data_IF_955968483882
#
_entry.id   IF_955968483882
#
_cell.length_a   1.000
_cell.length_b   1.000
_cell.length_c   1.000
_cell.angle_alpha   90.00
_cell.angle_beta   90.00
_cell.angle_gamma   90.00
#
_symmetry.space_group_name_H-M   'P 1'
#
loop_
_entity.id
_entity.type
_entity.pdbx_description
1 polymer ?
#
# COMPACT_ATOMS: atom_id res chain seq x y z
N UNK A 1 -18.67 -15.25 6.69
CA UNK A 1 -17.63 -15.21 5.46
C UNK A 1 -16.59 -14.82 6.27
N UNK A 2 -14.96 -15.03 4.77
CA UNK A 2 -13.68 -14.53 5.21
C UNK A 2 -13.42 -13.56 5.91
N UNK A 3 -14.35 -12.41 4.72
CA UNK A 3 -14.12 -10.85 4.89
C UNK A 3 -14.57 -10.34 6.72
N UNK A 4 -15.49 -11.14 7.14
CA UNK A 4 -16.35 -10.78 8.84
C UNK A 4 -14.81 -10.89 9.40
N UNK A 5 -14.52 -12.41 9.29
CA UNK A 5 -13.00 -12.34 10.21
C UNK A 5 -12.56 -11.71 10.25
N UNK A 6 -11.88 -11.32 8.92
CA UNK A 6 -10.64 -10.21 8.42
C UNK A 6 -11.34 -9.09 9.10
N UNK A 7 -12.21 -8.37 9.25
CA UNK A 7 -12.72 -7.26 9.73
C UNK A 7 -12.68 -7.50 11.32
N UNK A 8 -12.68 -8.19 11.72
CA UNK A 8 -12.94 -8.65 13.22
C UNK A 8 -11.33 -8.67 14.47
N UNK A 9 -10.58 -8.96 13.07
CA UNK A 9 -9.11 -8.90 13.81
C UNK A 9 -8.90 -7.71 13.46
N UNK A 10 -8.78 -7.01 12.04
CA UNK A 10 -8.29 -5.72 12.25
C UNK A 10 -8.86 -4.91 13.44
N UNK A 11 -10.10 -4.74 13.47
CA UNK A 11 -10.58 -4.52 14.83
C UNK A 11 -10.33 -4.55 16.25
N UNK A 12 -9.57 -5.94 16.05
CA UNK A 12 -9.07 -6.34 17.80
C UNK A 12 -7.50 -6.04 17.32
N UNK A 13 -7.36 -5.63 16.25
CA UNK A 13 -5.71 -5.08 16.10
C UNK A 13 -4.39 -6.10 15.87
N UNK A 14 -5.10 -7.22 16.06
CA UNK A 14 -4.25 -8.11 15.38
C UNK A 14 -3.73 -8.53 13.81
N UNK A 15 -4.76 -7.21 13.01
CA UNK A 15 -4.34 -6.79 11.63
C UNK A 15 -4.44 -5.68 11.43
N UNK A 16 -3.36 -5.25 10.26
CA UNK A 16 -2.99 -4.16 9.57
C UNK A 16 -4.11 -3.99 8.07
N UNK A 17 -4.65 -3.13 7.72
CA UNK A 17 -5.56 -3.17 6.47
C UNK A 17 -4.97 -1.98 5.91
N UNK A 18 -3.75 -2.00 4.79
CA UNK A 18 -3.36 -1.57 3.81
C UNK A 18 -4.41 -0.80 2.78
N UNK A 19 -4.52 0.05 2.19
CA UNK A 19 -5.89 0.26 1.25
C UNK A 19 -4.91 0.82 0.04
N UNK A 20 -4.58 -0.12 -0.86
CA UNK A 20 -3.88 0.62 -2.31
C UNK A 20 -4.65 1.08 -3.53
N UNK A 21 -4.62 2.12 -3.71
CA UNK A 21 -5.15 2.81 -4.84
C UNK A 21 -5.40 2.04 -6.06
N UNK A 22 -5.07 0.36 -6.37
CA UNK A 22 -5.20 -0.34 -7.19
C UNK A 22 -6.67 -1.04 -6.91
N UNK A 23 -7.34 -0.58 -5.54
CA UNK A 23 -8.59 -0.70 -5.61
C UNK A 23 -8.07 -2.39 -4.42
N UNK A 24 -6.81 -2.84 -4.33
CA UNK A 24 -6.65 -4.07 -3.56
C UNK A 24 -7.14 -3.47 -1.90
N UNK A 25 -7.25 -4.34 -1.14
CA UNK A 25 -7.33 -4.37 -0.05
C UNK A 25 -5.46 -5.74 0.57
N UNK A 26 -4.48 -5.54 1.55
CA UNK A 26 -3.74 -6.57 1.97
C UNK A 26 -4.25 -6.37 3.31
N UNK A 27 -4.67 -7.24 3.52
CA UNK A 27 -4.77 -7.88 5.34
C UNK A 27 -3.25 -8.42 5.56
N UNK A 28 -2.08 -7.79 6.39
CA UNK A 28 -0.97 -7.96 7.38
C UNK A 28 -0.97 -8.50 9.11
N UNK A 29 -0.33 -9.58 9.13
CA UNK A 29 -0.75 -9.57 10.93
C UNK A 29 0.26 -7.95 11.53
N UNK A 30 -0.16 -8.05 12.45
CA UNK A 30 0.30 -6.90 13.29
C UNK A 30 1.89 -7.31 13.82
N UNK A 31 2.69 -7.51 13.69
CA UNK A 31 3.50 -7.94 13.98
C UNK A 31 5.02 -6.81 15.19
N UNK A 32 4.19 -5.83 14.72
CA UNK A 32 4.76 -4.53 15.41
C UNK A 32 6.10 -3.83 14.31
N UNK A 33 7.10 -4.65 13.67
CA UNK A 33 8.18 -4.24 12.69
C UNK A 33 7.27 -3.00 11.58
N UNK A 34 7.70 -1.67 11.56
CA UNK A 34 7.86 -0.88 10.70
C UNK A 34 8.10 -1.54 9.76
N UNK A 35 7.50 -1.37 8.29
CA UNK A 35 7.66 -1.40 7.04
C UNK A 35 6.73 -0.52 5.96
N UNK A 36 7.19 -0.26 4.85
CA UNK A 36 6.30 0.56 3.40
C UNK A 36 6.03 -0.65 2.46
N UNK A 37 5.23 -0.52 1.95
CA UNK A 37 5.29 -1.49 0.55
C UNK A 37 5.21 -0.58 -1.15
N UNK A 38 5.71 -1.38 -1.46
CA UNK A 38 5.86 -1.17 -3.33
C UNK A 38 4.92 -2.09 -4.17
N UNK A 39 3.79 -1.28 -4.59
CA UNK A 39 2.79 -2.03 -5.07
C UNK A 39 2.92 -2.32 -6.41
N UNK A 40 3.16 -2.97 -7.67
CA UNK A 40 3.00 -3.22 -8.67
C UNK A 40 1.63 -2.64 -9.19
N UNK A 41 0.86 -1.80 -9.61
CA UNK A 41 0.24 -1.61 -10.77
C UNK A 41 -0.54 -2.78 -11.68
N UNK A 42 0.76 -3.46 -12.58
CA UNK A 42 0.37 -4.35 -13.36
C UNK A 42 -0.53 -5.51 -12.75
N UNK A 43 0.68 -6.46 -12.20
CA UNK A 43 0.54 -7.45 -11.43
C UNK A 43 -0.08 -7.79 -10.14
N UNK A 44 -0.21 -6.45 -9.26
CA UNK A 44 -0.76 -6.49 -8.33
C UNK A 44 0.22 -7.33 -7.01
N UNK A 45 1.69 -6.90 -7.27
CA UNK A 45 2.54 -7.74 -6.42
C UNK A 45 2.96 -6.57 -5.40
N UNK A 46 2.81 -7.13 -4.29
CA UNK A 46 2.83 -5.82 -3.11
C UNK A 46 4.53 -6.52 -2.86
N UNK A 47 5.38 -5.86 -2.40
CA UNK A 47 6.99 -6.03 -1.49
C UNK A 47 6.70 -4.93 -0.32
N UNK A 48 7.16 -5.84 0.52
CA UNK A 48 7.46 -5.02 1.83
C UNK A 48 8.91 -4.77 2.00
N UNK A 49 9.22 -3.65 2.52
CA UNK A 49 10.56 -2.69 2.20
C UNK A 49 10.54 -1.90 3.26
N UNK A 50 11.95 -1.86 4.03
CA UNK A 50 12.21 -0.72 4.99
C UNK A 50 13.92 -0.05 4.52
N UNK A 51 13.56 1.45 4.79
CA UNK A 51 15.20 1.90 4.23
C UNK A 51 15.16 3.29 5.17
N UNK A 52 16.09 2.88 6.21
CA UNK A 52 16.92 3.73 7.22
C UNK A 52 17.01 5.22 6.81
N UNK A 53 17.40 5.90 5.23
CA UNK A 53 17.33 6.97 4.61
C UNK A 53 16.51 7.81 4.51
N UNK A 54 15.37 6.82 3.76
CA UNK A 54 13.51 7.34 3.97
C UNK A 54 13.50 7.96 5.13
N UNK A 55 13.26 6.94 6.16
CA UNK A 55 12.75 7.31 7.51
C UNK A 55 13.64 8.48 8.18
N UNK A 56 14.95 8.91 7.52
CA UNK A 56 16.10 10.13 8.51
C UNK A 56 15.42 11.02 7.97
N UNK A 57 14.98 10.64 6.38
CA UNK A 57 14.52 12.09 5.68
C UNK A 57 13.48 12.77 5.61
N UNK A 58 12.22 11.87 6.22
CA UNK A 58 11.15 12.23 6.76
C UNK A 58 10.81 12.83 8.02
N UNK A 59 11.91 12.18 8.86
CA UNK A 59 11.94 12.91 10.29
C UNK A 59 12.59 14.48 10.47
N UNK A 60 13.40 14.38 9.22
CA UNK A 60 14.06 15.75 9.24
C UNK A 60 13.17 16.50 8.62
N UNK A 61 12.67 16.58 7.41
CA UNK A 61 11.14 17.05 6.71
C UNK A 61 10.59 18.21 8.30
N UNK A 62 9.76 16.57 8.55
CA UNK A 62 8.99 17.23 9.86
C UNK A 62 9.75 18.15 10.98
N UNK A 63 11.09 17.87 11.41
CA UNK A 63 11.51 18.84 12.44
C UNK A 63 11.79 20.41 11.66
N UNK A 64 12.08 20.53 10.50
CA UNK A 64 12.50 21.57 9.58
C UNK A 64 11.51 22.31 9.68
N UNK A 65 10.30 21.95 9.75
CA UNK A 65 8.88 22.75 9.75
C UNK A 65 8.43 22.89 10.94
N UNK A 66 8.79 22.47 11.98
CA UNK A 66 8.57 22.73 13.49
C UNK A 66 7.37 21.84 13.66
N UNK A 67 8.03 20.70 13.54
CA UNK A 67 6.76 19.20 14.06
C UNK A 67 7.63 17.91 14.43
N UNK A 68 6.85 17.67 15.21
CA UNK A 68 7.48 15.61 15.82
C UNK A 68 6.88 14.61 14.95
N UNK A 69 7.54 13.83 14.12
CA UNK A 69 6.83 13.01 13.33
C UNK A 69 6.33 11.52 14.08
N UNK A 70 4.83 11.46 14.32
CA UNK A 70 4.43 10.42 15.01
C UNK A 70 4.24 9.26 14.19
N UNK A 71 3.89 9.24 13.44
CA UNK A 71 3.36 7.94 12.34
C UNK A 71 3.81 8.57 11.14
N UNK A 72 4.04 8.09 10.08
CA UNK A 72 3.69 7.94 8.25
C UNK A 72 2.87 6.38 7.60
N UNK A 73 2.60 6.92 6.39
CA UNK A 73 2.29 5.46 5.61
C UNK A 73 2.94 5.81 4.59
N UNK A 74 4.14 5.11 3.95
CA UNK A 74 4.70 5.19 2.84
C UNK A 74 4.33 3.99 1.52
N UNK A 75 3.68 4.09 0.44
CA UNK A 75 3.27 3.39 -0.79
C UNK A 75 4.16 3.77 -1.83
N UNK A 76 5.11 2.75 -2.66
CA UNK A 76 5.13 3.52 -3.89
C UNK A 76 4.42 2.40 -4.86
N UNK A 77 4.01 2.86 -5.93
CA UNK A 77 3.43 2.44 -7.05
C UNK A 77 4.22 2.69 -7.85
N UNK A 78 4.09 0.69 -8.42
CA UNK A 78 4.91 0.95 -10.04
C UNK A 78 4.75 0.24 -10.65
N UNK A 79 5.01 -0.15 -12.16
CA UNK A 79 4.63 -1.00 -12.99
C UNK A 79 6.08 -2.37 -13.17
N UNK A 80 5.67 -3.21 -14.19
CA UNK A 80 6.47 -4.32 -14.19
C UNK A 80 7.47 -3.72 -14.95
N UNK A 81 8.35 -3.66 -14.52
CA UNK A 81 9.57 -3.46 -15.87
C UNK A 81 9.52 -3.85 -17.09
N UNK A 82 9.09 -5.02 -16.69
CA UNK A 82 8.80 -5.79 -18.11
C UNK A 82 7.68 -7.00 -18.00
N UNK A 83 6.70 -6.54 -18.20
CA UNK A 83 4.97 -7.71 -18.66
C UNK A 83 5.37 -8.89 -19.08
N UNK A 84 6.08 -8.98 -20.07
CA UNK A 84 6.09 -10.32 -21.02
C UNK A 84 6.71 -10.81 -19.77
N UNK A 85 7.80 -10.71 -19.18
CA UNK A 85 8.60 -11.66 -18.52
C UNK A 85 8.64 -11.35 -16.81
N UNK A 86 7.17 -11.19 -16.50
CA UNK A 86 6.90 -11.38 -15.18
C UNK A 86 6.13 -12.47 -14.32
N UNK A 87 6.58 -13.06 -13.77
CA UNK A 87 6.22 -14.37 -12.99
C UNK A 87 4.51 -14.20 -12.90
N UNK A 88 4.02 -13.23 -12.15
CA UNK A 88 2.91 -12.70 -11.74
C UNK A 88 2.00 -11.60 -12.47
N UNK A 89 2.92 -11.58 -13.97
CA UNK A 89 1.59 -10.76 -14.71
C UNK A 89 0.86 -11.79 -15.26
N UNK A 90 -0.74 -11.64 -14.96
CA UNK A 90 -1.69 -12.56 -15.38
C UNK A 90 -2.78 -11.39 -16.43
N UNK A 91 -2.40 -11.65 -17.60
CA UNK A 91 -3.54 -10.78 -18.60
C UNK A 91 -4.71 -10.66 -18.24
N UNK A 92 -5.65 -11.66 -17.59
CA UNK A 92 -6.95 -11.93 -17.91
C UNK A 92 -7.78 -10.99 -16.50
N UNK A 93 -6.88 -10.41 -15.47
CA UNK A 93 -7.14 -10.01 -14.60
C UNK A 93 -7.06 -8.29 -14.29
N UNK A 94 -6.76 -7.44 -15.38
CA UNK A 94 -6.50 -6.55 -15.37
C UNK A 94 -7.99 -5.68 -15.95
N UNK A 95 -8.70 -4.73 -14.63
CA UNK A 95 -9.68 -3.81 -15.82
C UNK A 95 -8.68 -2.68 -15.56
N UNK A 96 -9.06 -2.09 -17.06
CA UNK A 96 -8.07 -0.88 -17.55
C UNK A 96 -8.48 0.29 -16.06
N UNK A 97 -7.45 1.02 -16.17
CA UNK A 97 -7.35 2.02 -15.13
C UNK A 97 -8.37 3.07 -15.68
N UNK A 98 -8.46 3.28 -16.85
CA UNK A 98 -9.14 3.94 -17.66
C UNK A 98 -10.58 4.14 -16.97
N UNK A 99 -11.34 2.99 -16.58
CA UNK A 99 -12.45 2.56 -16.59
C UNK A 99 -12.98 3.35 -14.72
N UNK A 100 -12.21 3.83 -14.53
CA UNK A 100 -12.59 4.37 -12.67
C UNK A 100 -12.38 5.90 -12.89
N UNK A 101 -13.64 6.12 -13.38
CA UNK A 101 -14.15 7.70 -13.67
C UNK A 101 -14.62 8.43 -12.56
N UNK A 102 -13.74 9.37 -12.52
CA UNK A 102 -14.29 10.43 -11.15
C UNK A 102 -15.77 9.63 -10.70
N UNK A 103 -15.37 9.74 -9.19
CA UNK A 103 -16.26 10.50 -7.81
C UNK A 103 -15.71 10.44 -6.76
N UNK A 104 -14.89 11.32 -6.87
CA UNK A 104 -15.25 12.51 -5.26
C UNK A 104 -14.51 14.45 -6.05
N UNK A 105 -15.59 14.81 -6.32
CA UNK A 105 -15.64 16.18 -6.63
C UNK A 105 -17.18 16.80 -6.37
N UNK A 106 -17.95 16.63 -5.04
CA UNK A 106 -18.66 17.34 -4.65
C UNK A 106 -19.52 16.85 -3.26
N UNK A 107 -19.11 18.05 -2.60
CA UNK A 107 -20.14 18.45 -1.26
C UNK A 107 -19.64 17.64 0.10
#
# INVERSE_FOLDING_TARGET
TVYRVLTQFEQAGILLRSNFESGKSVFEINEGKHHDHLVCLDCGRVVEFFDAEIERRQKKIASEHGFELQEHSLSLYASCANKNTCPHYNKTDHTPLAARGHAHDRE
#
